data_IF_754665131820
#
_entry.id   IF_754665131820
#
_cell.length_a   1.000
_cell.length_b   1.000
_cell.length_c   1.000
_cell.angle_alpha   90.00
_cell.angle_beta   90.00
_cell.angle_gamma   90.00
#
_symmetry.space_group_name_H-M   'P 1'
#
loop_
_entity.id
_entity.type
_entity.pdbx_description
1 polymer ?
#
# COMPACT_ATOMS: atom_id res chain seq x y z
N UNK A 1 5.19 -17.36 -16.81
CA UNK A 1 6.04 -16.39 -17.45
C UNK A 1 7.06 -16.01 -16.42
N UNK A 2 8.48 -15.90 -16.57
CA UNK A 2 9.45 -15.34 -15.65
C UNK A 2 9.19 -13.64 -15.59
N UNK A 3 9.23 -13.66 -14.59
CA UNK A 3 9.16 -12.12 -13.93
C UNK A 3 10.60 -11.29 -14.58
N UNK A 4 9.94 -10.17 -15.45
CA UNK A 4 11.26 -9.32 -15.58
C UNK A 4 12.00 -8.54 -14.76
N UNK A 5 13.53 -7.78 -15.08
CA UNK A 5 13.99 -7.45 -13.72
C UNK A 5 13.27 -6.10 -13.39
N UNK A 6 12.75 -5.92 -12.06
CA UNK A 6 12.38 -5.47 -10.75
C UNK A 6 12.79 -4.01 -10.43
N UNK A 7 12.71 -3.35 -10.53
CA UNK A 7 13.56 -2.07 -9.31
C UNK A 7 12.38 -1.76 -8.42
N UNK A 8 12.56 -1.59 -7.05
CA UNK A 8 11.56 -1.25 -5.89
C UNK A 8 12.25 -0.41 -5.09
N UNK A 9 11.54 1.07 -5.54
CA UNK A 9 11.92 2.20 -4.34
C UNK A 9 11.23 2.06 -3.26
N UNK A 10 12.33 1.88 -2.04
CA UNK A 10 11.88 1.73 -1.13
C UNK A 10 11.56 -0.05 -0.33
N UNK A 11 11.96 0.08 1.21
CA UNK A 11 12.24 -1.43 1.86
C UNK A 11 10.91 -1.01 3.06
N UNK A 12 9.54 -0.83 2.69
CA UNK A 12 8.86 -0.75 3.68
C UNK A 12 7.95 -2.10 3.94
N UNK A 13 6.81 -2.15 4.66
CA UNK A 13 6.03 -3.17 4.70
C UNK A 13 5.53 -3.98 3.95
N UNK A 14 4.92 -3.33 3.02
CA UNK A 14 4.74 -4.08 1.19
C UNK A 14 5.67 -4.95 0.72
N UNK A 15 6.40 -3.76 0.63
CA UNK A 15 8.00 -4.23 -0.16
C UNK A 15 8.45 -5.35 0.61
N UNK A 16 8.53 -5.48 1.65
CA UNK A 16 9.42 -6.18 2.38
C UNK A 16 8.66 -7.67 2.25
N UNK A 17 6.94 -7.73 2.16
CA UNK A 17 6.38 -8.84 2.09
C UNK A 17 6.50 -9.24 0.62
N UNK A 18 6.13 -8.39 -0.32
CA UNK A 18 6.85 -8.35 -1.45
C UNK A 18 8.24 -9.49 -1.98
N UNK A 19 8.83 -8.49 -1.67
CA UNK A 19 10.42 -9.51 -1.71
C UNK A 19 10.82 -11.20 -1.08
N UNK A 20 9.52 -11.08 0.28
CA UNK A 20 9.84 -12.42 0.62
C UNK A 20 9.02 -13.31 -0.42
N UNK A 21 7.81 -12.96 -0.96
CA UNK A 21 7.09 -13.68 -1.70
C UNK A 21 7.97 -13.97 -3.35
N UNK A 22 8.88 -13.20 -3.61
CA UNK A 22 9.71 -13.03 -5.03
C UNK A 22 11.18 -14.06 -4.70
N UNK A 23 11.73 -14.56 -3.78
CA UNK A 23 12.38 -15.23 -3.28
C UNK A 23 13.20 -16.29 -4.68
N UNK A 24 12.37 -16.60 -5.25
CA UNK A 24 12.54 -17.98 -6.24
C UNK A 24 13.34 -16.49 -7.48
N UNK A 25 13.01 -15.05 -7.35
CA UNK A 25 13.66 -14.08 -8.72
C UNK A 25 14.37 -13.69 -7.88
N UNK A 26 15.13 -13.50 -6.83
CA UNK A 26 16.05 -12.66 -6.35
C UNK A 26 17.15 -11.69 -7.26
N UNK A 27 17.24 -12.21 -8.41
CA UNK A 27 18.52 -12.06 -9.31
C UNK A 27 18.27 -11.20 -10.15
N UNK A 28 16.64 -10.95 -10.03
CA UNK A 28 15.82 -10.13 -10.99
C UNK A 28 15.27 -8.87 -10.23
N UNK A 29 15.30 -9.03 -9.14
CA UNK A 29 15.24 -7.60 -7.96
C UNK A 29 16.09 -6.54 -7.70
N UNK A 30 16.01 -5.58 -7.80
CA UNK A 30 16.76 -4.88 -7.33
C UNK A 30 16.17 -3.56 -6.58
N UNK A 31 17.21 -3.29 -5.46
CA UNK A 31 16.40 -2.37 -4.16
C UNK A 31 17.19 -1.17 -4.31
N UNK A 32 16.57 0.04 -3.88
CA UNK A 32 16.97 1.05 -3.98
C UNK A 32 15.97 1.64 -2.14
N UNK A 33 16.68 2.17 -1.28
CA UNK A 33 17.08 2.16 0.36
C UNK A 33 17.46 3.43 0.77
N UNK A 34 17.08 4.05 1.94
CA UNK A 34 17.84 4.73 2.55
C UNK A 34 18.32 4.15 3.79
N UNK A 35 18.34 2.95 4.16
CA UNK A 35 18.40 2.23 4.95
C UNK A 35 19.48 1.56 5.30
N UNK A 36 20.62 1.82 5.93
CA UNK A 36 22.28 1.02 5.41
C UNK A 36 21.81 -0.54 5.73
N UNK A 37 20.87 -1.00 7.25
CA UNK A 37 20.92 -2.19 7.72
C UNK A 37 20.12 -3.40 6.83
N UNK A 38 18.97 -2.20 6.17
CA UNK A 38 18.60 -3.00 5.88
C UNK A 38 18.67 -3.48 3.82
N UNK A 39 19.56 -2.56 3.37
CA UNK A 39 20.65 -2.78 2.44
C UNK A 39 21.51 -4.18 2.76
N UNK A 40 22.52 -4.07 3.87
CA UNK A 40 22.84 -5.05 4.05
C UNK A 40 22.47 -6.44 3.95
N UNK A 41 21.24 -6.68 4.58
CA UNK A 41 20.32 -8.06 5.02
C UNK A 41 19.79 -8.21 3.45
N UNK A 42 19.44 -7.21 2.72
CA UNK A 42 19.35 -7.71 1.22
C UNK A 42 20.38 -8.46 0.60
N UNK A 43 21.36 -7.51 0.54
CA UNK A 43 22.91 -8.21 0.06
C UNK A 43 23.35 -9.43 0.86
N UNK A 44 22.86 -9.85 1.90
CA UNK A 44 23.58 -11.13 3.04
C UNK A 44 22.14 -12.64 1.91
N UNK A 45 21.12 -12.06 1.51
CA UNK A 45 20.04 -12.84 0.63
C UNK A 45 20.36 -12.84 -0.27
N UNK A 46 21.36 -12.26 -1.43
CA UNK A 46 22.01 -12.22 -2.94
C UNK A 46 20.47 -11.35 -3.38
N UNK A 47 20.40 -10.46 -3.07
CA UNK A 47 19.13 -9.38 -3.65
C UNK A 47 20.06 -8.50 -3.81
N UNK A 48 20.15 -7.58 -5.00
CA UNK A 48 21.18 -6.50 -5.53
C UNK A 48 20.50 -5.42 -4.85
N UNK A 49 21.42 -4.49 -4.48
CA UNK A 49 20.41 -3.33 -3.07
C UNK A 49 21.26 -2.06 -3.10
N UNK A 50 21.11 -1.08 -3.10
CA UNK A 50 21.77 0.14 -3.18
C UNK A 50 21.14 1.10 -2.20
N UNK A 51 22.14 2.04 -1.67
CA UNK A 51 21.72 3.54 -0.81
C UNK A 51 21.14 4.28 -1.88
N UNK A 52 19.97 5.03 -1.66
CA UNK A 52 19.13 5.90 -2.25
C UNK A 52 20.34 7.62 -2.87
N UNK A 53 21.49 7.28 -1.88
CA UNK A 53 22.64 8.50 -1.95
C UNK A 53 23.33 8.17 -3.05
N UNK A 54 23.81 6.69 -3.65
CA UNK A 54 24.32 6.51 -4.40
C UNK A 54 24.04 5.97 -5.96
N UNK A 55 23.86 7.54 -6.52
CA UNK A 55 23.35 8.12 -8.19
C UNK A 55 23.60 7.41 -9.12
N UNK A 56 24.99 6.54 -9.01
CA UNK A 56 25.19 6.32 -10.27
C UNK A 56 25.08 4.65 -10.20
N UNK A 57 24.64 4.11 -9.05
CA UNK A 57 24.21 2.70 -9.36
C UNK A 57 22.95 2.53 -9.55
N UNK A 58 22.22 4.33 -8.34
CA UNK A 58 20.46 4.06 -9.02
C UNK A 58 19.87 4.24 -10.23
N UNK A 59 20.82 4.67 -10.94
CA UNK A 59 20.77 5.13 -12.81
C UNK A 59 21.02 4.02 -13.50
N UNK A 60 22.05 3.13 -13.26
CA UNK A 60 22.54 1.77 -13.79
C UNK A 60 21.15 0.71 -13.44
N UNK A 61 20.41 0.69 -11.70
CA UNK A 61 19.45 -0.22 -11.63
C UNK A 61 18.16 0.29 -12.54
N UNK A 62 17.87 2.16 -13.07
CA UNK A 62 16.48 2.03 -13.57
C UNK A 62 16.79 2.07 -14.99
N UNK A 63 18.50 1.86 -15.57
CA UNK A 63 18.66 1.57 -16.99
C UNK A 63 17.90 -0.19 -17.12
N UNK A 64 18.65 -0.69 -15.92
CA UNK A 64 18.21 -2.22 -16.06
C UNK A 64 16.62 -2.93 -16.00
N UNK A 65 16.10 -2.01 -15.41
CA UNK A 65 14.53 -2.40 -14.91
C UNK A 65 13.91 -2.17 -16.35
N UNK A 66 12.96 -3.44 -16.35
CA UNK A 66 11.54 -3.51 -16.60
C UNK A 66 10.46 -2.95 -16.46
N UNK A 67 10.64 -2.95 -14.65
CA UNK A 67 9.30 -3.03 -13.97
C UNK A 67 9.98 -2.19 -12.85
N UNK A 68 9.36 -0.50 -12.32
CA UNK A 68 10.00 -0.01 -11.26
C UNK A 68 8.54 0.10 -10.69
N UNK A 69 8.62 -0.39 -9.14
CA UNK A 69 7.75 -0.38 -8.12
C UNK A 69 8.00 0.52 -6.92
N UNK A 70 7.32 1.98 -6.29
CA UNK A 70 7.53 2.64 -6.03
C UNK A 70 6.75 2.36 -4.53
N UNK A 71 6.99 2.18 -3.79
CA UNK A 71 6.44 1.93 -2.60
C UNK A 71 7.25 3.13 -1.24
N UNK A 72 7.69 4.08 -1.41
CA UNK A 72 8.13 5.16 -0.83
C UNK A 72 7.07 6.41 -0.66
N UNK A 73 6.38 6.80 0.33
CA UNK A 73 5.42 7.63 0.68
C UNK A 73 5.78 8.80 -0.10
N UNK A 74 4.84 9.95 -0.39
CA UNK A 74 5.64 11.09 -0.84
C UNK A 74 5.77 12.46 0.68
N UNK A 75 6.30 13.23 0.57
CA UNK A 75 6.44 14.50 1.80
C UNK A 75 5.34 15.15 1.55
N UNK A 76 5.46 16.57 2.84
CA UNK A 76 4.49 17.78 2.78
C UNK A 76 4.86 18.37 0.95
N UNK A 77 6.22 18.36 0.43
CA UNK A 77 6.66 19.32 -0.90
C UNK A 77 6.15 17.75 -2.35
N UNK A 78 6.98 16.74 -1.86
CA UNK A 78 6.99 16.40 -3.54
C UNK A 78 6.90 14.74 -3.19
N UNK A 79 6.61 14.15 -3.75
CA UNK A 79 7.24 12.81 -3.88
C UNK A 79 8.55 12.97 -4.20
N UNK A 80 9.55 12.24 -3.37
CA UNK A 80 10.99 12.05 -3.45
C UNK A 80 11.61 10.94 -4.85
N UNK A 81 10.58 10.43 -5.18
CA UNK A 81 11.40 8.93 -6.55
C UNK A 81 11.04 9.82 -7.73
N UNK A 82 9.68 10.92 -7.92
CA UNK A 82 9.46 11.85 -8.89
C UNK A 82 10.78 12.79 -8.97
N UNK A 83 11.07 13.84 -7.77
CA UNK A 83 11.99 14.79 -7.60
C UNK A 83 13.20 14.26 -8.40
N UNK A 84 13.86 13.67 -7.67
CA UNK A 84 14.87 12.79 -7.66
C UNK A 84 15.36 12.15 -9.19
N UNK A 85 14.70 10.88 -9.57
CA UNK A 85 14.76 10.11 -10.25
C UNK A 85 14.33 10.00 -11.52
N UNK A 86 12.85 11.16 -12.19
CA UNK A 86 12.08 11.20 -13.00
C UNK A 86 12.27 10.97 -14.16
N UNK A 87 13.48 12.02 -13.97
CA UNK A 87 14.30 12.40 -15.39
C UNK A 87 14.70 10.92 -16.39
N UNK A 88 15.56 9.60 -15.68
CA UNK A 88 16.25 8.90 -15.83
C UNK A 88 15.24 8.22 -15.81
N UNK A 89 13.76 7.95 -16.09
CA UNK A 89 13.15 7.16 -16.50
C UNK A 89 12.51 7.26 -18.02
N UNK A 90 12.75 8.82 -18.27
CA UNK A 90 12.29 8.75 -19.54
C UNK A 90 13.87 8.60 -20.50
N UNK A 91 14.68 8.54 -20.19
CA UNK A 91 15.87 8.01 -21.35
C UNK A 91 16.07 6.74 -21.13
N UNK A 92 15.31 5.56 -20.55
CA UNK A 92 15.19 4.63 -20.77
C UNK A 92 14.70 4.30 -22.39
N UNK A 93 15.59 3.39 -22.99
CA UNK A 93 15.51 3.07 -24.44
C UNK A 93 14.65 1.63 -24.47
N UNK A 94 14.33 1.26 -23.27
CA UNK A 94 13.45 0.07 -22.85
C UNK A 94 11.76 0.70 -22.82
N UNK A 95 10.92 -0.17 -22.96
CA UNK A 95 9.34 0.66 -22.36
C UNK A 95 9.29 0.36 -20.99
N UNK A 96 9.76 1.23 -20.29
CA UNK A 96 9.96 0.72 -18.79
C UNK A 96 8.26 1.20 -18.25
N UNK A 97 7.91 0.03 -17.49
CA UNK A 97 6.81 0.11 -16.97
C UNK A 97 7.20 0.73 -14.95
N UNK A 98 5.79 1.54 -14.84
CA UNK A 98 5.31 1.72 -13.34
C UNK A 98 4.31 1.39 -12.48
N UNK A 99 4.65 0.84 -11.08
CA UNK A 99 3.68 0.21 -10.19
C UNK A 99 4.25 1.54 -9.30
N UNK A 100 2.44 2.23 -8.79
CA UNK A 100 3.06 3.55 -7.93
C UNK A 100 1.76 3.21 -6.79
N UNK A 101 2.37 2.42 -5.29
CA UNK A 101 1.77 2.17 -4.31
C UNK A 101 1.17 3.32 -3.64
N UNK A 102 -0.42 3.61 -4.16
CA UNK A 102 -0.93 4.49 -3.51
C UNK A 102 -1.65 4.68 -2.66
N UNK A 103 -2.90 5.49 -1.63
CA UNK A 103 -3.69 5.33 -0.93
C UNK A 103 -5.03 5.79 -1.56
N UNK A 104 -6.21 4.99 -0.51
CA UNK A 104 -7.39 5.56 -0.33
C UNK A 104 -7.72 6.79 0.43
N UNK A 105 -6.51 6.91 0.78
CA UNK A 105 -6.81 8.43 1.39
C UNK A 105 -7.05 9.70 0.69
N UNK A 106 -6.42 9.57 -0.42
CA UNK A 106 -7.11 10.30 -2.28
C UNK A 106 -8.48 11.12 -2.17
N UNK A 107 -9.66 9.78 -1.57
CA UNK A 107 -10.76 10.35 -1.60
C UNK A 107 -11.42 11.31 -0.86
N UNK A 108 -10.59 11.04 0.39
CA UNK A 108 -11.27 11.62 1.54
C UNK A 108 -12.48 11.65 2.20
N UNK A 109 -13.38 12.27 2.92
CA UNK A 109 -14.69 11.45 3.35
C UNK A 109 -15.79 12.00 2.35
N UNK A 110 -16.71 10.48 2.43
CA UNK A 110 -18.04 10.39 1.58
C UNK A 110 -18.51 9.91 2.48
N UNK A 111 -18.66 10.51 3.79
CA UNK A 111 -19.81 10.07 4.66
C UNK A 111 -20.09 8.66 4.63
N UNK A 112 -19.57 7.82 4.64
CA UNK A 112 -19.60 6.44 4.79
C UNK A 112 -20.01 6.08 3.56
N UNK A 113 -20.21 6.52 1.69
CA UNK A 113 -20.55 6.20 0.79
C UNK A 113 -19.74 5.17 0.34
N UNK A 114 -19.93 4.19 -0.79
CA UNK A 114 -19.20 3.88 -1.86
C UNK A 114 -18.20 4.91 -2.74
N UNK A 115 -17.15 4.32 -2.71
CA UNK A 115 -16.41 5.41 -3.66
C UNK A 115 -15.67 4.20 -4.70
N UNK A 116 -15.82 4.39 -6.04
CA UNK A 116 -14.74 3.61 -7.14
C UNK A 116 -13.71 4.54 -7.33
N UNK A 117 -12.73 3.96 -8.24
CA UNK A 117 -11.40 5.01 -8.92
C UNK A 117 -11.93 6.22 -9.80
N UNK A 118 -13.46 6.64 -10.12
CA UNK A 118 -13.58 7.33 -10.94
C UNK A 118 -14.47 8.32 -9.68
N UNK A 119 -14.66 8.25 -8.97
CA UNK A 119 -15.03 8.76 -7.42
C UNK A 119 -14.32 10.31 -7.52
N UNK A 120 -15.27 11.47 -7.31
CA UNK A 120 -14.63 12.73 -6.71
C UNK A 120 -13.25 12.23 -5.51
N UNK A 121 -12.02 12.67 -6.14
CA UNK A 121 -11.30 12.88 -5.19
C UNK A 121 -11.17 14.47 -4.04
N UNK A 122 -10.96 14.34 -2.82
CA UNK A 122 -11.31 15.50 -2.07
C UNK A 122 -10.61 15.00 -0.65
N UNK A 123 -9.54 14.69 -0.92
CA UNK A 123 -8.58 14.70 0.37
C UNK A 123 -8.76 15.74 1.91
N UNK A 124 -8.91 15.48 2.91
CA UNK A 124 -9.02 16.69 4.05
C UNK A 124 -7.42 16.41 4.56
N UNK A 125 -7.16 15.09 5.00
CA UNK A 125 -5.85 14.99 5.13
C UNK A 125 -4.50 15.79 4.74
N UNK A 126 -3.62 15.88 5.27
CA UNK A 126 -1.83 16.37 4.21
C UNK A 126 -1.43 14.96 3.94
N UNK A 127 -1.94 13.96 4.73
CA UNK A 127 -1.41 12.78 3.95
C UNK A 127 -2.23 12.57 2.43
N UNK A 128 -3.17 12.60 2.56
CA UNK A 128 -4.38 12.83 1.28
C UNK A 128 -3.70 13.48 0.19
N UNK A 129 -3.56 14.61 0.81
CA UNK A 129 -3.49 15.58 -0.51
C UNK A 129 -2.40 15.74 -0.75
N UNK A 130 -1.27 14.88 -0.14
CA UNK A 130 0.13 15.03 -0.55
C UNK A 130 0.18 13.53 -1.89
N UNK A 131 -0.65 12.54 -1.51
CA UNK A 131 -0.52 11.45 -2.15
C UNK A 131 -1.51 11.56 -3.55
N UNK A 132 -2.16 12.71 -3.48
CA UNK A 132 -3.09 13.21 -4.55
C UNK A 132 -1.95 13.70 -5.89
N UNK A 133 -1.79 14.74 -4.96
CA UNK A 133 -0.88 15.70 -5.81
C UNK A 133 0.77 14.60 -6.60
N UNK A 134 1.33 13.76 -5.31
CA UNK A 134 2.10 12.90 -6.23
C UNK A 134 1.69 12.05 -7.41
N UNK A 135 0.15 11.33 -7.19
CA UNK A 135 -0.66 10.59 -8.02
C UNK A 135 -1.03 11.38 -9.44
N UNK A 136 -1.23 12.91 -9.50
CA UNK A 136 -1.52 13.80 -10.83
C UNK A 136 0.03 13.90 -10.88
N UNK A 137 1.14 14.45 -10.72
CA UNK A 137 2.26 14.25 -11.33
C UNK A 137 3.06 13.24 -11.86
N UNK A 138 3.15 11.72 -11.06
CA UNK A 138 3.28 10.69 -11.57
C UNK A 138 2.35 10.04 -13.39
N UNK A 139 1.39 10.73 -13.11
CA UNK A 139 0.02 10.12 -14.53
C UNK A 139 0.24 11.47 -15.66
N UNK A 140 0.63 12.51 -14.95
CA UNK A 140 1.11 13.39 -16.16
C UNK A 140 2.14 13.36 -17.04
N UNK A 141 3.21 12.64 -16.31
CA UNK A 141 4.50 12.01 -16.71
C UNK A 141 4.61 10.97 -17.72
N UNK A 142 3.62 9.75 -17.00
CA UNK A 142 3.69 8.37 -17.79
C UNK A 142 2.88 9.27 -18.96
N UNK A 143 1.77 10.21 -19.10
CA UNK A 143 1.23 10.69 -20.33
C UNK A 143 2.03 11.21 -21.57
N UNK A 144 3.00 12.18 -21.05
CA UNK A 144 3.60 12.96 -21.46
C UNK A 144 4.93 12.03 -22.54
N UNK A 145 5.17 10.79 -21.38
CA UNK A 145 6.69 10.11 -22.43
C UNK A 145 5.75 8.71 -22.07
N UNK A 146 4.71 8.61 -22.59
CA UNK A 146 4.01 7.78 -23.22
C UNK A 146 4.36 5.95 -22.51
N UNK A 147 5.30 6.13 -21.19
CA UNK A 147 5.27 4.60 -20.67
C UNK A 147 3.91 4.12 -19.69
N UNK A 148 3.70 2.89 -19.60
CA UNK A 148 2.42 2.39 -18.77
C UNK A 148 3.12 2.62 -17.45
N UNK A 149 1.32 2.86 -16.73
CA UNK A 149 1.68 2.95 -15.06
C UNK A 149 0.46 2.15 -14.66
N UNK A 150 0.46 1.88 -13.61
CA UNK A 150 -0.63 1.90 -12.56
C UNK A 150 -0.50 1.89 -11.51
N UNK A 151 -1.11 2.58 -10.90
CA UNK A 151 -1.53 3.49 -9.38
C UNK A 151 -2.18 2.26 -8.34
N UNK A 152 -1.91 1.52 -7.54
CA UNK A 152 -2.74 1.26 -6.68
C UNK A 152 -2.90 2.00 -5.73
N UNK A 153 -4.26 2.32 -5.41
CA UNK A 153 -4.87 2.95 -4.31
C UNK A 153 -5.20 2.26 -2.76
N UNK A 154 -4.38 1.98 -1.96
CA UNK A 154 -4.20 0.87 -0.81
C UNK A 154 -5.12 1.03 -0.01
N UNK A 155 -6.25 0.64 0.35
CA UNK A 155 -7.00 0.68 2.01
C UNK A 155 -5.97 0.81 3.01
N UNK A 156 -6.48 0.31 4.41
CA UNK A 156 -6.10 0.50 5.64
C UNK A 156 -5.40 -1.22 5.32
N UNK A 157 -3.94 -1.41 5.69
CA UNK A 157 -3.07 -2.61 5.40
C UNK A 157 -3.15 -2.70 6.87
N UNK A 158 -3.33 -4.32 7.08
CA UNK A 158 -3.35 -4.92 8.25
C UNK A 158 -2.46 -6.44 7.72
N UNK A 159 -1.89 -6.98 8.81
CA UNK A 159 -1.12 -8.63 8.15
C UNK A 159 0.10 -8.54 9.77
N UNK A 160 0.44 -9.37 9.60
CA UNK A 160 1.54 -10.13 10.80
C UNK A 160 2.38 -9.15 11.04
N UNK A 161 2.58 -8.55 12.04
CA UNK A 161 3.38 -7.63 13.06
C UNK A 161 2.43 -6.04 12.65
N UNK A 162 1.55 -6.28 12.01
CA UNK A 162 0.88 -4.95 11.85
C UNK A 162 -0.86 -5.16 11.71
N UNK A 163 -2.00 -5.82 13.05
CA UNK A 163 -2.56 -5.64 13.41
C UNK A 163 -3.16 -5.19 14.82
N UNK A 164 -4.39 -5.66 14.55
CA UNK A 164 -5.14 -5.20 16.00
C UNK A 164 -4.65 -6.37 17.18
N UNK A 165 -4.38 -7.26 17.00
CA UNK A 165 -3.19 -8.20 17.68
C UNK A 165 -1.96 -7.66 18.44
N UNK A 166 -1.54 -6.57 17.76
CA UNK A 166 -0.46 -5.94 18.31
C UNK A 166 -0.42 -4.52 18.98
N UNK A 167 -1.56 -4.26 18.12
CA UNK A 167 -2.07 -3.18 19.24
C UNK A 167 -2.65 -3.54 20.35
N UNK A 168 -3.43 -4.57 20.80
CA UNK A 168 -3.83 -4.71 21.98
C UNK A 168 -2.56 -5.43 22.94
N UNK A 169 -2.09 -6.09 22.14
CA UNK A 169 -0.29 -6.56 23.40
C UNK A 169 -0.09 -5.51 23.71
N UNK A 170 0.33 -4.04 22.93
CA UNK A 170 0.92 -2.90 23.35
C UNK A 170 0.07 -2.38 23.99
N UNK A 171 -0.90 -2.16 24.27
CA UNK A 171 -2.02 -1.67 25.17
C UNK A 171 -2.58 -0.08 24.20
N UNK A 172 -1.87 0.10 22.90
CA UNK A 172 -1.79 1.16 22.32
C UNK A 172 -3.34 1.46 20.99
N UNK A 173 -4.27 0.17 21.53
CA UNK A 173 -5.52 0.41 21.24
C UNK A 173 -6.54 1.36 20.95
N UNK A 174 -7.77 1.48 20.51
CA UNK A 174 -8.73 2.23 20.57
C UNK A 174 -9.45 2.06 19.97
N UNK A 175 -11.06 1.56 20.86
CA UNK A 175 -12.35 1.54 20.28
C UNK A 175 -13.55 2.43 20.28
N UNK A 176 -13.37 2.53 18.79
CA UNK A 176 -14.02 4.06 18.84
C UNK A 176 -15.82 3.42 18.33
N UNK A 177 -16.67 3.78 18.82
CA UNK A 177 -17.92 3.88 18.82
C UNK A 177 -18.61 4.70 17.67
N UNK A 178 -18.34 4.35 16.76
CA UNK A 178 -19.21 5.14 15.70
C UNK A 178 -19.56 4.73 14.71
N UNK A 179 -20.94 3.93 14.29
CA UNK A 179 -21.78 3.21 13.32
C UNK A 179 -21.47 3.93 11.64
N UNK A 180 -21.14 4.69 11.43
CA UNK A 180 -21.36 5.51 10.40
C UNK A 180 -19.58 6.31 9.77
N UNK A 181 -18.68 5.34 10.54
CA UNK A 181 -17.32 5.41 10.23
C UNK A 181 -16.91 3.83 9.79
N UNK A 182 -16.90 3.98 8.49
CA UNK A 182 -16.35 2.62 7.93
C UNK A 182 -15.04 2.87 7.24
N UNK A 183 -14.05 2.06 7.31
CA UNK A 183 -12.52 2.17 6.87
C UNK A 183 -12.59 0.94 6.19
N UNK A 184 -12.22 0.86 4.79
CA UNK A 184 -11.89 -0.21 3.73
C UNK A 184 -10.60 -0.90 4.20
N UNK A 185 -10.59 -2.34 4.39
CA UNK A 185 -9.07 -2.79 4.49
C UNK A 185 -7.88 -3.50 3.49
N UNK A 186 -7.28 -3.99 3.59
CA UNK A 186 -6.51 -5.10 2.85
C UNK A 186 -5.35 -5.75 3.43
N UNK A 187 -5.75 -7.03 3.59
CA UNK A 187 -4.56 -7.74 4.34
C UNK A 187 -3.22 -7.74 3.36
N UNK A 188 -2.03 -8.02 3.85
CA UNK A 188 -0.60 -7.62 3.05
C UNK A 188 -0.54 -8.55 1.85
N UNK A 189 -0.83 -9.93 1.94
CA UNK A 189 -0.64 -10.81 1.36
C UNK A 189 -1.65 -10.90 0.61
N UNK A 190 -2.57 -10.36 0.10
CA UNK A 190 -3.51 -9.84 -0.81
C UNK A 190 -3.21 -9.03 -1.59
N UNK A 191 -2.11 -7.54 -1.31
CA UNK A 191 -1.31 -6.44 -1.55
C UNK A 191 -0.31 -7.32 -2.87
N UNK A 192 0.24 -8.28 -1.56
CA UNK A 192 1.55 -8.88 -2.38
C UNK A 192 1.15 -9.47 -3.92
N UNK A 193 0.41 -10.55 -3.93
CA UNK A 193 -0.74 -11.09 -4.51
C UNK A 193 -1.16 -10.39 -6.19
N UNK A 194 -1.85 -9.55 -5.20
CA UNK A 194 -2.11 -8.63 -6.51
C UNK A 194 -0.95 -7.39 -7.45
N UNK A 195 -0.09 -7.37 -6.33
CA UNK A 195 1.47 -6.60 -7.20
C UNK A 195 1.81 -7.83 -8.22
N UNK A 196 2.15 -8.92 -7.70
CA UNK A 196 2.25 -10.08 -8.54
C UNK A 196 1.78 -10.50 -10.05
N UNK A 197 0.71 -10.25 -9.88
CA UNK A 197 -0.55 -10.48 -11.01
C UNK A 197 -0.34 -8.96 -12.06
N UNK A 198 -0.08 -7.97 -11.28
CA UNK A 198 0.50 -6.82 -11.92
C UNK A 198 1.77 -6.96 -13.37
N UNK A 199 2.77 -7.72 -11.87
CA UNK A 199 3.96 -8.35 -12.70
C UNK A 199 4.25 -9.08 -13.74
N UNK A 200 3.41 -10.17 -13.61
CA UNK A 200 2.90 -10.98 -14.52
C UNK A 200 2.13 -9.89 -16.01
N UNK A 201 0.86 -9.69 -15.53
CA UNK A 201 -0.19 -8.97 -16.54
C UNK A 201 0.22 -8.05 -17.13
N UNK A 202 1.72 -7.42 -18.34
CA UNK A 202 2.33 -6.09 -18.41
C UNK A 202 1.12 -5.28 -19.21
N UNK A 203 0.35 -6.13 -19.66
CA UNK A 203 -0.43 -5.08 -20.89
C UNK A 203 -1.81 -4.25 -19.50
N UNK A 204 -1.87 -4.52 -18.06
CA UNK A 204 -2.96 -4.15 -17.42
C UNK A 204 -2.01 -2.93 -16.45
N UNK A 205 -2.83 -1.77 -16.90
CA UNK A 205 -2.81 -0.37 -16.20
C UNK A 205 -3.87 0.71 -15.96
N UNK A 206 -3.33 1.66 -15.76
CA UNK A 206 -4.47 2.47 -14.81
C UNK A 206 -4.78 2.27 -13.47
N UNK A 207 -5.41 3.00 -13.05
CA UNK A 207 -5.89 3.01 -11.51
C UNK A 207 -6.54 2.27 -11.26
N UNK A 208 -6.39 1.27 -9.69
CA UNK A 208 -6.96 0.41 -9.28
C UNK A 208 -7.05 0.86 -7.59
N UNK A 209 -8.43 0.62 -6.88
CA UNK A 209 -8.43 0.05 -5.35
C UNK A 209 -8.19 -0.89 -5.18
N UNK A 210 -7.44 -1.23 -3.96
CA UNK A 210 -6.96 -2.19 -3.42
C UNK A 210 -7.44 -2.30 -1.45
N UNK A 211 -8.90 -3.22 -2.18
CA UNK A 211 -9.84 -3.15 -0.37
C UNK A 211 -10.43 -4.89 -0.73
N UNK A 212 -10.56 -5.28 0.60
CA UNK A 212 -10.78 -6.47 0.78
C UNK A 212 -12.35 -6.35 0.52
N UNK A 213 -13.43 -6.94 0.64
CA UNK A 213 -14.89 -7.18 0.17
C UNK A 213 -15.35 -6.63 1.34
N UNK A 214 -15.33 -6.55 2.33
CA UNK A 214 -16.13 -5.76 3.59
C UNK A 214 -15.51 -4.99 4.34
N UNK A 215 -16.04 -3.27 4.23
CA UNK A 215 -15.74 -2.32 4.90
C UNK A 215 -16.79 -2.97 6.44
N UNK A 216 -15.45 -2.22 7.06
CA UNK A 216 -15.93 -2.37 8.48
C UNK A 216 -15.48 -1.21 9.40
N UNK A 217 -16.54 -0.81 10.96
CA UNK A 217 -15.80 -0.09 11.17
C UNK A 217 -14.78 -0.43 12.37
N UNK A 218 -14.08 0.56 13.26
CA UNK A 218 -12.98 0.07 14.17
C UNK A 218 -13.10 -0.72 15.33
N UNK A 219 -14.64 -0.26 15.86
CA UNK A 219 -15.36 -1.00 17.03
C UNK A 219 -15.52 -2.78 16.43
N UNK A 220 -16.05 -3.41 15.34
CA UNK A 220 -16.49 -4.28 14.36
C UNK A 220 -14.94 -4.99 14.50
N UNK A 221 -14.03 -4.60 14.20
CA UNK A 221 -12.79 -5.40 14.04
C UNK A 221 -11.94 -5.35 15.34
N UNK A 222 -12.35 -4.90 16.19
CA UNK A 222 -11.90 -5.13 17.20
C UNK A 222 -12.80 -6.16 18.47
N UNK A 223 -14.07 -6.29 18.41
CA UNK A 223 -14.93 -6.93 18.72
C UNK A 223 -14.33 -8.20 18.47
N UNK A 224 -14.13 -8.53 17.17
CA UNK A 224 -13.85 -9.80 15.98
C UNK A 224 -12.53 -10.23 16.68
N UNK A 225 -11.83 -9.10 16.94
CA UNK A 225 -10.04 -9.70 17.05
C UNK A 225 -10.16 -10.58 18.64
N UNK A 226 -10.87 -9.87 19.65
CA UNK A 226 -11.47 -9.93 21.46
C UNK A 226 -11.71 -11.48 21.49
N UNK A 227 -12.94 -11.49 20.40
CA UNK A 227 -13.09 -12.73 20.55
C UNK A 227 -12.54 -14.15 20.03
N UNK A 228 -11.71 -13.69 18.96
CA UNK A 228 -10.64 -14.86 18.69
C UNK A 228 -9.52 -14.82 19.47
N UNK A 229 -9.43 -13.92 20.58
CA UNK A 229 -8.55 -14.33 22.04
C UNK A 229 -9.05 -14.66 23.53
N UNK A 230 -10.59 -15.03 23.02
CA UNK A 230 -11.36 -15.71 23.97
C UNK A 230 -11.69 -14.19 25.41
N UNK A 231 -10.98 -12.93 25.02
CA UNK A 231 -11.37 -11.71 25.28
C UNK A 231 -12.60 -10.85 25.55
N UNK A 232 -12.83 -10.54 26.38
CA UNK A 232 -14.10 -9.45 26.31
C UNK A 232 -13.51 -8.11 26.20
N UNK A 233 -13.77 -7.64 25.20
CA UNK A 233 -13.64 -6.24 24.78
C UNK A 233 -13.98 -5.22 25.97
N UNK A 234 -12.74 -3.88 25.84
CA UNK A 234 -13.48 -3.18 26.91
C UNK A 234 -14.31 -2.34 26.54
N UNK A 235 -15.30 -0.95 27.02
CA UNK A 235 -16.19 -0.47 26.63
C UNK A 235 -15.60 0.50 25.88
N UNK A 236 -16.34 0.39 24.16
CA UNK A 236 -16.20 1.91 23.10
C UNK A 236 -16.50 2.77 23.97
N UNK A 237 -15.42 3.74 23.43
CA UNK A 237 -15.41 5.19 23.78
C UNK A 237 -16.22 5.86 22.14
N UNK A 238 -16.79 7.37 22.66
CA UNK A 238 -17.16 8.13 21.75
C UNK A 238 -16.13 9.12 21.25
N UNK A 239 -15.36 9.62 20.39
CA UNK A 239 -14.77 10.14 19.77
C UNK A 239 -14.43 11.08 20.36
N UNK A 240 -15.16 12.19 20.66
CA UNK A 240 -15.15 13.08 22.06
C UNK A 240 -14.34 12.96 23.04
N UNK A 241 -14.50 11.77 23.41
CA UNK A 241 -14.09 10.77 25.17
C UNK A 241 -12.62 10.77 24.56
N UNK A 242 -11.80 10.45 23.42
CA UNK A 242 -10.86 10.32 23.34
C UNK A 242 -9.83 11.08 23.48
N UNK A 243 -8.56 11.68 23.87
CA UNK A 243 -7.65 12.36 23.49
C UNK A 243 -6.54 11.17 22.38
N UNK A 244 -6.54 12.01 21.27
CA UNK A 244 -6.12 11.66 19.79
C UNK A 244 -5.03 13.01 19.50
N UNK A 245 -3.96 12.17 18.77
CA UNK A 245 -3.02 13.31 18.56
C UNK A 245 -3.69 13.65 16.56
N UNK A 246 -3.47 14.57 16.60
CA UNK A 246 -3.98 15.01 14.91
C UNK A 246 -3.76 14.23 14.11
N UNK A 247 -2.93 13.54 14.14
CA UNK A 247 -3.08 12.64 12.88
C UNK A 247 -4.25 11.30 13.08
N UNK A 248 -4.35 11.04 14.32
CA UNK A 248 -5.68 9.99 14.71
C UNK A 248 -6.49 10.65 14.09
N UNK A 249 -6.81 12.00 15.30
CA UNK A 249 -8.23 12.44 14.41
C UNK A 249 -8.31 12.57 13.17
N UNK A 250 -7.03 13.20 12.28
CA UNK A 250 -7.67 12.61 10.85
C UNK A 250 -8.10 11.35 10.30
N UNK A 251 -7.43 10.30 10.84
CA UNK A 251 -7.75 8.84 10.32
C UNK A 251 -9.20 8.30 10.70
N UNK A 252 -9.42 9.27 11.61
CA UNK A 252 -11.44 9.10 11.86
C UNK A 252 -12.28 10.09 11.76
N UNK A 253 -11.24 10.97 10.81
CA UNK A 253 -12.51 12.01 10.26
C UNK A 253 -12.96 12.00 8.68
N UNK A 254 -12.72 10.82 8.24
CA UNK A 254 -13.03 10.11 7.01
C UNK A 254 -13.49 8.68 6.78
N UNK A 255 -14.90 8.69 6.44
CA UNK A 255 -15.70 7.47 6.35
C UNK A 255 -15.90 7.34 5.24
N UNK A 256 -15.45 6.24 4.56
CA UNK A 256 -15.93 5.43 2.86
C UNK A 256 -15.65 4.11 2.62
N UNK A 257 -16.54 3.36 2.04
CA UNK A 257 -16.37 1.97 1.79
C UNK A 257 -15.59 1.89 0.12
N UNK A 258 -14.79 1.24 0.22
CA UNK A 258 -13.80 1.18 -1.10
C UNK A 258 -14.12 0.46 -1.94
N UNK A 259 -14.50 0.47 -3.07
CA UNK A 259 -15.03 -0.52 -4.37
C UNK A 259 -13.75 -1.31 -5.23
N UNK A 260 -13.82 -2.42 -4.96
CA UNK A 260 -12.36 -3.54 -5.88
C UNK A 260 -13.19 -3.98 -6.80
N UNK A 261 -14.10 -3.92 -7.25
CA UNK A 261 -15.05 -4.22 -8.47
C UNK A 261 -13.70 -4.48 -9.99
N UNK A 262 -13.02 -3.22 -9.99
CA UNK A 262 -12.12 -3.12 -11.43
C UNK A 262 -11.02 -3.87 -11.35
N UNK A 263 -11.20 -3.96 -9.99
CA UNK A 263 -9.61 -5.11 -9.84
C UNK A 263 -9.81 -6.63 -9.64
N UNK A 264 -11.30 -6.89 -9.24
CA UNK A 264 -11.81 -7.99 -9.19
C UNK A 264 -12.05 -8.57 -10.75
N UNK A 265 -12.59 -7.54 -11.87
CA UNK A 265 -13.07 -7.93 -13.60
C UNK A 265 -11.64 -7.78 -14.23
N UNK A 266 -10.63 -7.11 -14.15
CA UNK A 266 -9.86 -7.06 -15.14
C UNK A 266 -8.73 -7.80 -14.59
N UNK A 267 -8.25 -8.18 -13.21
CA UNK A 267 -7.27 -9.02 -13.17
C UNK A 267 -8.02 -10.58 -12.92
N UNK A 268 -9.36 -10.62 -12.54
CA UNK A 268 -9.82 -11.98 -12.30
C UNK A 268 -9.27 -12.02 -11.08
N UNK A 269 -8.98 -11.55 -10.17
CA UNK A 269 -8.54 -12.02 -8.76
C UNK A 269 -9.17 -12.31 -7.98
N UNK A 270 -9.04 -13.18 -7.24
CA UNK A 270 -9.55 -13.93 -5.92
C UNK A 270 -8.86 -13.95 -4.60
N UNK A 271 -9.26 -12.96 -3.93
CA UNK A 271 -8.98 -12.92 -2.81
C UNK A 271 -8.29 -14.24 -1.80
N UNK A 272 -7.28 -13.98 -1.43
CA UNK A 272 -7.29 -15.26 -0.03
C UNK A 272 -7.69 -14.89 1.11
N UNK A 273 -7.51 -13.74 1.55
CA UNK A 273 -8.49 -12.96 2.91
C UNK A 273 -9.40 -12.40 2.25
N UNK A 274 -11.04 -12.96 2.03
CA UNK A 274 -11.90 -11.78 1.25
C UNK A 274 -12.82 -10.79 2.07
N UNK A 275 -12.51 -10.63 3.29
CA UNK A 275 -12.54 -9.77 4.47
C UNK A 275 -11.97 -9.81 5.59
N UNK A 276 -11.92 -8.68 6.50
CA UNK A 276 -11.34 -8.90 7.99
C UNK A 276 -11.42 -9.48 8.60
N UNK A 277 -12.65 -10.51 8.93
CA UNK A 277 -12.72 -11.51 9.42
C UNK A 277 -11.74 -12.87 9.27
N UNK A 278 -11.51 -12.76 7.85
CA UNK A 278 -10.46 -14.09 7.70
C UNK A 278 -9.43 -14.14 7.54
N UNK A 279 -8.92 -12.50 7.54
CA UNK A 279 -7.45 -12.38 7.66
C UNK A 279 -7.27 -12.28 9.14
N UNK A 280 -7.96 -11.80 10.18
CA UNK A 280 -7.85 -11.93 11.16
C UNK A 280 -7.54 -13.29 11.85
N UNK A 281 -8.35 -14.22 11.47
CA UNK A 281 -8.28 -16.10 12.00
C UNK A 281 -6.87 -16.27 11.06
N UNK A 282 -6.80 -16.37 10.18
CA UNK A 282 -5.30 -16.07 9.68
C UNK A 282 -3.88 -15.91 10.20
N UNK A 283 -4.12 -14.43 11.36
CA UNK A 283 -2.88 -14.07 11.78
C UNK A 283 -3.07 -14.86 13.18
N UNK A 284 -4.39 -14.97 13.51
CA UNK A 284 -4.82 -15.38 14.92
C UNK A 284 -3.65 -16.96 14.90
N UNK A 285 -4.31 -17.61 13.53
CA UNK A 285 -3.28 -19.39 13.58
C UNK A 285 -2.11 -18.97 13.50
N UNK A 286 -1.32 -18.04 13.33
CA UNK A 286 -0.01 -17.90 13.03
C UNK A 286 0.61 -16.74 14.43
N UNK A 287 0.15 -16.60 15.10
CA UNK A 287 0.73 -15.98 16.37
C UNK A 287 1.49 -16.89 17.30
#
# INVERSE_FOLDING_TARGET
MLINKLLIFGYGYCAKALISKLKVYKNKILVVSRNKESIHRLRSQGIKACEWSNLDEVKNYIYLANTVLISVPPNKFIDPVQEKFSKHFFHSKKRLRLIYLSSTGVYGDHKGAWVNENSKLKPTTELGKWRLKAEKKWLSLARINKFPISILRISGIYGPGRSPFNRIKDKSFKIVRNPNLFFSRIHVDDIVNIIFEFLKKEHINGIYNLADNVPATTESVYIETFKLLNLNPPPSKILSDLNLSKTALGFFSESKKVSNKKLLIELRYKFLHHDYISGLKDIYNNL
#
